data_IF_127652756387
#
_entry.id   IF_127652756387
#
_cell.length_a   1.000
_cell.length_b   1.000
_cell.length_c   1.000
_cell.angle_alpha   90.00
_cell.angle_beta   90.00
_cell.angle_gamma   90.00
#
_symmetry.space_group_name_H-M   'P 1'
#
loop_
_entity.id
_entity.type
_entity.pdbx_description
1 polymer ?
#
# COMPACT_ATOMS: atom_id res chain seq x y z
N UNK A 1 2.20 -6.91 -34.55
CA UNK A 1 1.25 -6.64 -33.63
C UNK A 1 0.36 -7.86 -33.20
N UNK A 2 0.87 -8.69 -32.69
CA UNK A 2 0.35 -9.95 -32.32
C UNK A 2 0.61 -10.51 -30.63
N UNK A 3 1.96 -10.51 -30.56
CA UNK A 3 2.37 -10.68 -29.08
C UNK A 3 1.06 -10.21 -27.96
N UNK A 4 0.51 -9.15 -28.24
CA UNK A 4 -0.18 -8.36 -27.08
C UNK A 4 -1.22 -8.99 -26.73
N UNK A 5 -2.09 -9.69 -27.55
CA UNK A 5 -3.21 -11.19 -27.35
C UNK A 5 -2.91 -12.29 -26.62
N UNK A 6 -1.98 -12.29 -26.65
CA UNK A 6 -1.17 -13.54 -26.10
C UNK A 6 -0.86 -13.20 -24.32
N UNK A 7 -0.92 -12.46 -24.08
CA UNK A 7 -0.79 -11.95 -22.71
C UNK A 7 -2.22 -12.14 -21.81
N UNK A 8 -2.73 -12.16 -22.31
CA UNK A 8 -4.31 -12.56 -21.46
C UNK A 8 -4.26 -13.39 -20.98
N UNK A 9 -4.05 -13.03 -19.41
CA UNK A 9 -3.91 -14.35 -18.43
C UNK A 9 -4.62 -15.39 -18.50
N UNK A 10 -4.19 -16.43 -19.00
CA UNK A 10 -5.14 -17.88 -18.81
C UNK A 10 -4.18 -18.96 -18.52
N UNK A 11 -4.29 -19.01 -17.18
CA UNK A 11 -3.51 -20.17 -16.37
C UNK A 11 -3.79 -19.86 -15.11
N UNK A 12 -3.22 -21.05 -14.31
CA UNK A 12 -4.00 -21.22 -12.86
C UNK A 12 -2.67 -20.41 -11.95
N UNK A 13 -2.25 -19.71 -12.24
CA UNK A 13 -1.14 -18.45 -11.89
C UNK A 13 -1.28 -17.82 -11.25
N UNK A 14 -2.63 -16.98 -11.79
CA UNK A 14 -3.31 -15.61 -11.56
C UNK A 14 -4.54 -16.41 -10.15
N UNK A 15 -4.82 -16.88 -10.49
CA UNK A 15 -5.67 -17.83 -9.21
C UNK A 15 -4.95 -17.88 -8.17
N UNK A 16 -3.47 -18.89 -8.18
CA UNK A 16 -2.97 -18.86 -6.97
C UNK A 16 -2.55 -17.60 -6.53
N UNK A 17 -2.70 -16.25 -7.07
CA UNK A 17 -2.13 -14.83 -6.65
C UNK A 17 -3.08 -14.58 -5.84
N UNK A 18 -4.42 -14.93 -6.01
CA UNK A 18 -5.58 -14.08 -5.48
C UNK A 18 -5.94 -15.40 -4.28
N UNK A 19 -5.77 -16.37 -4.39
CA UNK A 19 -5.45 -17.41 -2.82
C UNK A 19 -4.43 -17.04 -1.99
N UNK A 20 -3.16 -16.71 -2.20
CA UNK A 20 -2.55 -15.96 -1.53
C UNK A 20 -2.91 -14.70 -1.06
N UNK A 21 -3.22 -13.76 -1.25
CA UNK A 21 -3.56 -12.47 -1.08
C UNK A 21 -4.94 -12.53 -0.36
N UNK A 22 -5.70 -13.78 -0.39
CA UNK A 22 -6.37 -13.82 0.52
C UNK A 22 -6.10 -14.39 2.14
N UNK A 23 -4.98 -15.28 1.78
CA UNK A 23 -4.53 -15.93 3.31
C UNK A 23 -3.79 -14.80 4.03
N UNK A 24 -3.40 -13.90 2.87
CA UNK A 24 -2.56 -12.77 3.67
C UNK A 24 -3.54 -11.73 4.58
N UNK A 25 -4.78 -11.27 3.83
CA UNK A 25 -5.85 -10.14 3.57
C UNK A 25 -6.55 -10.71 5.35
N UNK A 26 -6.97 -12.35 4.73
CA UNK A 26 -7.85 -12.73 6.21
C UNK A 26 -7.41 -12.30 7.47
N UNK A 27 -8.05 -11.80 8.74
CA UNK A 27 -7.88 -11.22 9.68
C UNK A 27 -7.33 -12.74 10.44
N UNK A 28 -6.39 -13.69 10.63
CA UNK A 28 -5.61 -14.84 11.24
C UNK A 28 -4.68 -15.45 10.62
N UNK A 29 -4.34 -15.33 9.10
CA UNK A 29 -3.32 -16.11 8.78
C UNK A 29 -2.14 -14.54 8.58
N UNK A 30 -0.86 -14.22 9.13
CA UNK A 30 0.05 -13.46 8.52
C UNK A 30 -0.45 -11.94 8.11
N UNK A 31 -0.10 -11.06 9.00
CA UNK A 31 -0.51 -9.50 9.09
C UNK A 31 0.49 -8.87 7.79
N UNK A 32 0.47 -9.37 6.69
CA UNK A 32 0.82 -8.34 5.95
C UNK A 32 0.28 -7.49 5.32
N UNK A 33 0.88 -6.08 5.02
CA UNK A 33 0.01 -5.16 4.22
C UNK A 33 0.00 -5.57 2.71
N UNK A 34 -1.25 -4.97 2.24
CA UNK A 34 -1.26 -5.09 0.99
C UNK A 34 -0.30 -4.47 0.15
N UNK A 35 0.51 -3.33 0.45
CA UNK A 35 1.24 -2.83 -0.32
C UNK A 35 2.79 -3.73 -0.50
N UNK A 36 3.14 -4.47 1.03
CA UNK A 36 4.26 -4.93 1.43
C UNK A 36 3.98 -6.53 0.41
N UNK A 37 2.59 -7.01 0.26
CA UNK A 37 2.44 -8.17 -0.35
C UNK A 37 2.49 -7.59 -2.04
N UNK A 38 2.31 -6.52 -2.27
CA UNK A 38 2.43 -6.33 -3.53
C UNK A 38 4.03 -5.83 -4.25
N UNK A 39 5.02 -5.31 -3.48
CA UNK A 39 6.18 -4.99 -3.46
C UNK A 39 6.85 -6.44 -3.75
N UNK A 40 6.31 -7.97 -2.70
CA UNK A 40 7.19 -8.94 -2.84
C UNK A 40 6.51 -9.84 -3.74
N UNK A 41 5.50 -9.50 -4.86
CA UNK A 41 4.78 -10.04 -5.40
C UNK A 41 5.88 -9.99 -7.26
N UNK A 42 5.47 -8.63 -7.39
CA UNK A 42 6.68 -7.53 -8.09
C UNK A 42 8.10 -8.17 -8.35
N UNK A 43 8.81 -8.36 -6.84
CA UNK A 43 10.51 -8.77 -7.10
C UNK A 43 10.02 -10.04 -7.36
N UNK A 44 9.77 -11.25 -6.55
CA UNK A 44 9.61 -12.33 -7.45
C UNK A 44 9.34 -12.75 -8.77
N UNK A 45 8.16 -11.90 -9.25
CA UNK A 45 8.09 -12.15 -10.54
C UNK A 45 8.87 -11.43 -11.88
N UNK A 46 9.52 -10.19 -11.13
CA UNK A 46 10.43 -10.31 -12.15
C UNK A 46 11.70 -10.73 -12.27
N UNK A 47 12.32 -11.32 -11.18
CA UNK A 47 13.27 -12.65 -11.01
C UNK A 47 12.77 -13.32 -12.14
N UNK A 48 12.08 -14.07 -11.84
CA UNK A 48 11.33 -15.36 -12.28
C UNK A 48 11.75 -15.32 -13.73
N UNK A 49 10.59 -13.78 -14.19
CA UNK A 49 11.06 -13.80 -15.55
C UNK A 49 12.37 -12.99 -16.32
N UNK A 50 13.60 -12.99 -15.60
CA UNK A 50 14.84 -12.64 -15.37
C UNK A 50 15.37 -14.22 -15.44
N UNK A 51 14.80 -14.96 -14.70
CA UNK A 51 15.66 -16.19 -14.86
C UNK A 51 17.00 -15.91 -13.74
N UNK A 52 17.15 -15.39 -13.52
CA UNK A 52 18.18 -15.29 -12.42
C UNK A 52 17.98 -15.00 -11.30
N UNK A 53 18.77 -15.63 -10.15
CA UNK A 53 18.55 -16.07 -8.42
C UNK A 53 19.19 -14.71 -7.90
N UNK A 54 17.69 -14.49 -7.13
CA UNK A 54 18.26 -13.17 -6.10
C UNK A 54 20.00 -13.26 -5.42
N UNK A 55 20.40 -14.47 -5.72
CA UNK A 55 21.78 -14.97 -5.21
C UNK A 55 22.78 -14.07 -6.11
N UNK A 56 22.41 -14.78 -7.38
CA UNK A 56 23.31 -14.67 -8.67
C UNK A 56 23.27 -13.12 -8.96
N UNK A 57 22.09 -12.28 -8.86
CA UNK A 57 21.78 -10.73 -8.91
C UNK A 57 22.64 -10.07 -8.11
N UNK A 58 22.59 -10.50 -6.76
CA UNK A 58 23.36 -9.49 -5.75
C UNK A 58 24.84 -10.31 -5.47
N UNK A 59 25.16 -11.15 -5.55
CA UNK A 59 27.04 -11.72 -5.92
C UNK A 59 27.85 -10.93 -6.37
N UNK A 60 28.32 -10.16 -5.78
CA UNK A 60 29.43 -9.60 -5.99
C UNK A 60 31.04 -10.73 -6.26
N UNK A 61 31.87 -10.50 -7.08
CA UNK A 61 32.92 -11.68 -7.74
C UNK A 61 33.88 -11.05 -6.34
N UNK A 62 34.27 -9.32 -7.30
CA UNK A 62 35.16 -9.02 -5.94
C UNK A 62 34.75 -8.51 -4.40
N UNK A 63 34.53 -8.53 -3.22
CA UNK A 63 33.91 -7.52 -2.47
C UNK A 63 34.05 -6.38 -2.14
N UNK A 64 36.09 -6.23 -2.14
CA UNK A 64 36.57 -4.98 -2.06
C UNK A 64 36.63 -4.40 -3.43
N UNK A 65 36.52 -4.15 -4.32
CA UNK A 65 37.15 -3.49 -6.09
C UNK A 65 35.77 -3.33 -6.74
N UNK A 66 34.88 -4.33 -6.62
CA UNK A 66 33.08 -4.40 -7.01
C UNK A 66 33.24 -2.46 -6.62
N UNK A 67 31.95 -1.76 -7.79
CA UNK A 67 31.79 -0.32 -7.47
C UNK A 67 30.47 -0.80 -6.96
N UNK A 68 30.72 -0.01 -5.82
CA UNK A 68 29.27 0.25 -5.18
C UNK A 68 28.67 1.44 -5.52
N UNK A 69 27.17 1.12 -5.87
CA UNK A 69 26.16 2.29 -6.25
C UNK A 69 26.30 3.21 -5.25
N UNK A 70 26.92 4.34 -5.16
CA UNK A 70 26.71 5.12 -4.60
C UNK A 70 25.37 6.13 -4.39
N UNK A 71 24.40 5.74 -5.04
CA UNK A 71 22.42 6.13 -4.91
C UNK A 71 22.53 5.24 -3.78
N UNK A 72 22.62 3.63 -4.25
CA UNK A 72 22.16 2.81 -2.83
C UNK A 72 22.47 3.13 -1.88
N UNK A 73 23.76 3.70 -1.49
CA UNK A 73 24.29 4.26 -0.07
C UNK A 73 23.68 5.56 0.57
N UNK A 74 23.33 6.07 -0.61
CA UNK A 74 22.91 7.17 0.13
C UNK A 74 21.26 7.07 -0.01
N UNK A 75 20.55 6.29 -0.37
CA UNK A 75 18.77 6.22 0.21
C UNK A 75 18.99 5.12 1.20
N UNK A 76 19.76 4.40 1.65
CA UNK A 76 20.36 4.16 2.87
C UNK A 76 20.04 4.35 4.45
N UNK A 77 21.19 5.56 3.78
CA UNK A 77 21.70 6.97 5.16
C UNK A 77 20.33 7.79 4.91
N UNK A 78 19.55 8.06 4.12
CA UNK A 78 18.71 8.90 4.25
C UNK A 78 16.99 8.27 4.37
N UNK A 79 16.94 6.91 4.10
CA UNK A 79 15.84 6.07 4.48
C UNK A 79 15.15 6.24 5.83
N UNK A 80 15.53 6.53 7.06
CA UNK A 80 15.01 6.72 8.41
C UNK A 80 14.36 7.74 7.75
N UNK A 81 14.88 8.69 7.96
CA UNK A 81 14.92 10.56 7.91
C UNK A 81 13.56 10.34 6.48
N UNK A 82 13.72 10.53 5.42
CA UNK A 82 12.56 9.87 5.11
C UNK A 82 11.29 9.06 4.75
N UNK A 83 11.27 8.35 5.62
CA UNK A 83 10.20 7.85 6.35
C UNK A 83 9.61 8.64 7.54
N UNK A 84 10.39 8.94 8.23
CA UNK A 84 9.93 9.65 9.56
C UNK A 84 9.42 11.00 8.64
N UNK A 85 9.98 11.68 7.61
CA UNK A 85 9.30 13.13 7.13
C UNK A 85 8.07 12.69 6.48
N UNK A 86 7.64 11.23 5.76
CA UNK A 86 6.53 11.24 5.09
C UNK A 86 5.21 10.55 5.95
N UNK A 87 5.94 9.86 7.14
CA UNK A 87 5.09 9.75 8.33
C UNK A 87 4.12 10.70 8.78
N UNK A 88 5.01 12.21 9.15
CA UNK A 88 4.43 13.79 9.65
C UNK A 88 3.82 13.98 8.60
N UNK A 89 4.22 14.24 7.72
CA UNK A 89 3.21 15.02 6.46
C UNK A 89 2.05 13.65 6.17
N UNK A 90 1.69 12.26 6.10
CA UNK A 90 0.97 11.88 6.04
C UNK A 90 -0.24 11.65 7.49
N UNK A 91 0.25 12.40 8.62
CA UNK A 91 -0.24 12.48 9.51
C UNK A 91 -1.07 14.39 9.65
N UNK A 92 -0.60 15.27 9.21
CA UNK A 92 -0.51 16.76 8.92
C UNK A 92 -1.98 16.64 7.58
N UNK A 93 -1.75 15.69 6.59
CA UNK A 93 -2.16 15.54 6.19
C UNK A 93 -3.87 14.89 6.56
N UNK A 94 -4.27 13.87 6.95
CA UNK A 94 -4.67 13.27 7.90
C UNK A 94 -5.54 14.22 8.95
N UNK A 95 -4.70 15.42 9.07
CA UNK A 95 -5.34 16.43 10.06
C UNK A 95 -6.25 17.63 9.22
N UNK A 96 -6.03 17.74 7.89
CA UNK A 96 -6.61 18.65 7.12
C UNK A 96 -7.52 18.18 6.32
N UNK A 97 -7.52 16.73 5.95
CA UNK A 97 -8.58 16.09 5.76
C UNK A 97 -9.40 15.38 6.36
N UNK A 98 -9.46 16.15 7.48
CA UNK A 98 -10.74 15.35 8.75
C UNK A 98 -11.37 16.81 8.14
N UNK A 99 -12.69 16.59 7.47
CA UNK A 99 -13.40 17.33 7.48
C UNK A 99 -14.38 17.99 8.48
N UNK A 100 -15.03 18.65 8.79
CA UNK A 100 -16.22 18.96 10.28
C UNK A 100 -17.81 18.07 10.02
N UNK A 101 -17.36 16.74 9.53
CA UNK A 101 -18.28 15.61 9.47
C UNK A 101 -19.08 15.79 10.32
N UNK A 102 -18.24 15.90 11.97
CA UNK A 102 -18.68 15.60 13.51
C UNK A 102 -19.66 16.84 13.41
N UNK A 103 -18.93 18.05 13.20
CA UNK A 103 -19.91 19.68 13.51
C UNK A 103 -21.09 19.97 12.54
N UNK A 104 -21.15 18.85 11.47
CA UNK A 104 -21.82 19.34 10.70
C UNK A 104 -22.98 18.13 11.06
N UNK A 105 -23.09 16.75 11.30
CA UNK A 105 -24.12 15.82 11.47
C UNK A 105 -24.34 16.53 13.02
N UNK A 106 -23.65 16.75 14.01
CA UNK A 106 -24.10 17.59 15.28
C UNK A 106 -25.16 18.84 15.05
N UNK A 107 -24.82 19.59 14.10
CA UNK A 107 -25.84 20.81 13.45
C UNK A 107 -27.16 20.29 13.04
N UNK A 108 -27.20 19.66 12.25
CA UNK A 108 -28.63 18.32 11.61
C UNK A 108 -29.05 17.93 12.51
N UNK A 109 -28.58 17.06 13.74
CA UNK A 109 -29.51 16.67 14.54
C UNK A 109 -30.27 17.79 15.64
N UNK A 110 -29.08 18.62 15.58
CA UNK A 110 -30.19 19.83 16.47
C UNK A 110 -30.95 20.55 15.95
N UNK A 111 -31.42 20.79 14.57
CA UNK A 111 -32.16 21.40 13.85
C UNK A 111 -32.70 20.10 13.50
N UNK A 112 -32.89 18.78 13.81
CA UNK A 112 -33.76 17.42 13.56
C UNK A 112 -34.99 17.71 14.68
N UNK A 113 -34.03 18.11 15.98
CA UNK A 113 -34.41 18.02 17.14
C UNK A 113 -35.74 19.06 17.70
N UNK A 114 -35.25 20.47 17.18
CA UNK A 114 -36.17 22.03 16.93
C UNK A 114 -37.39 21.34 16.28
N UNK A 115 -37.63 20.64 14.94
CA UNK A 115 -37.71 20.71 14.17
C UNK A 115 -39.42 19.37 15.36
N UNK A 116 -38.66 18.48 15.49
CA UNK A 116 -39.74 17.64 16.56
C UNK A 116 -40.63 18.28 17.89
N UNK A 117 -39.44 19.51 18.44
CA UNK A 117 -40.15 20.06 19.60
C UNK A 117 -41.27 20.98 19.09
N UNK A 118 -40.91 21.79 17.45
CA UNK A 118 -42.04 22.57 17.20
C UNK A 118 -43.90 21.47 16.55
N UNK A 119 -43.33 20.23 16.54
CA UNK A 119 -44.85 19.50 16.21
C UNK A 119 -45.33 19.14 17.53
N UNK A 120 -44.81 18.55 18.08
CA UNK A 120 -45.05 18.36 19.36
C UNK A 120 -46.13 19.51 20.06
N UNK A 121 -45.50 20.98 20.00
CA UNK A 121 -46.06 21.67 20.32
C UNK A 121 -47.66 22.11 19.92
N UNK A 122 -47.84 21.72 18.28
CA UNK A 122 -48.89 22.20 17.30
C UNK A 122 -50.38 21.33 17.92
N UNK A 123 -49.84 20.52 18.61
CA UNK A 123 -51.16 19.38 19.52
C UNK A 123 -51.99 20.30 20.63
#
# INVERSE_FOLDING_TARGET
MACALLTCFHGPKVESSFSIMNSVITPGSNRLNVQSLDAIQTVKYELAAEKKTAVESFLKGDFLHDPVDKNLCKNMRSACSSYRTEMVLKRKEKCVTQPSTSNEKRKQRSYQQKLQNYKEMSI
#
